data_IF_087770707409
#
_entry.id   IF_087770707409
#
_cell.length_a   1.000
_cell.length_b   1.000
_cell.length_c   1.000
_cell.angle_alpha   90.00
_cell.angle_beta   90.00
_cell.angle_gamma   90.00
#
_symmetry.space_group_name_H-M   'P 1'
#
loop_
_entity.id
_entity.type
_entity.pdbx_description
1 polymer ?
#
# COMPACT_ATOMS: atom_id res chain seq x y z
N UNK A 1 -1.82 28.80 -13.84
CA UNK A 1 -2.54 27.96 -12.59
C UNK A 1 -1.64 26.95 -12.31
N UNK A 2 -1.14 26.74 -10.89
CA UNK A 2 -0.44 25.63 -10.50
C UNK A 2 -1.17 24.52 -10.99
N UNK A 3 -0.55 23.16 -11.27
CA UNK A 3 -0.98 22.02 -11.86
C UNK A 3 -1.86 21.44 -10.61
N UNK A 4 -2.87 20.66 -11.11
CA UNK A 4 -4.41 20.08 -9.96
C UNK A 4 -3.54 19.05 -9.81
N UNK A 5 -3.85 18.94 -8.39
CA UNK A 5 -2.97 17.83 -7.76
C UNK A 5 -3.62 16.02 -8.38
N UNK A 6 -2.75 15.06 -8.53
CA UNK A 6 -3.38 13.94 -9.00
C UNK A 6 -4.61 13.53 -8.15
N UNK A 7 -5.54 13.22 -8.39
CA UNK A 7 -7.19 12.92 -7.64
C UNK A 7 -6.79 11.22 -7.64
N UNK A 8 -6.56 10.97 -6.33
CA UNK A 8 -7.22 9.33 -5.58
C UNK A 8 -7.72 9.02 -4.65
N UNK A 9 -8.49 8.01 -4.59
CA UNK A 9 -9.02 7.52 -3.19
C UNK A 9 -8.28 7.83 -2.24
N UNK A 10 -9.09 7.82 -1.05
CA UNK A 10 -8.38 7.81 0.42
C UNK A 10 -8.44 8.86 1.10
N UNK A 11 -9.30 9.81 0.49
CA UNK A 11 -9.25 11.34 0.67
C UNK A 11 -10.51 11.58 1.74
N UNK A 12 -10.26 10.65 2.59
CA UNK A 12 -11.42 10.76 3.69
C UNK A 12 -11.72 11.66 4.34
N UNK A 13 -10.73 12.37 4.85
CA UNK A 13 -10.86 13.78 5.48
C UNK A 13 -11.36 14.56 4.49
N UNK A 14 -11.23 14.86 3.57
CA UNK A 14 -11.65 15.65 2.72
C UNK A 14 -13.18 15.31 2.46
N UNK A 15 -13.60 14.19 2.43
CA UNK A 15 -15.10 13.76 2.64
C UNK A 15 -15.87 14.26 3.24
N UNK A 16 -15.10 14.20 4.49
CA UNK A 16 -15.82 14.36 5.76
C UNK A 16 -16.29 15.97 6.08
N UNK A 17 -15.28 16.78 5.42
CA UNK A 17 -15.24 18.26 5.70
C UNK A 17 -16.13 18.41 4.29
N UNK A 18 -16.36 18.16 2.76
CA UNK A 18 -17.13 17.92 2.16
C UNK A 18 -18.83 18.10 2.28
N UNK A 19 -18.87 16.91 2.65
CA UNK A 19 -20.36 16.26 3.27
C UNK A 19 -20.49 16.58 4.46
N UNK A 20 -19.60 16.85 5.80
CA UNK A 20 -20.50 17.29 7.18
C UNK A 20 -20.70 16.08 7.82
N UNK A 21 -20.22 14.91 7.16
CA UNK A 21 -20.58 13.76 8.09
C UNK A 21 -18.99 13.24 8.83
N UNK A 22 -19.49 12.93 10.15
CA UNK A 22 -18.53 12.20 11.03
C UNK A 22 -17.43 11.27 10.15
N UNK A 23 -16.11 11.18 10.64
CA UNK A 23 -14.94 10.05 9.96
C UNK A 23 -15.36 8.66 10.27
N UNK A 24 -16.37 8.34 11.64
CA UNK A 24 -17.05 7.29 11.98
C UNK A 24 -18.15 6.56 11.45
N UNK A 25 -18.52 7.62 10.39
CA UNK A 25 -19.91 7.19 9.50
C UNK A 25 -19.12 6.61 8.38
N UNK A 26 -18.30 6.87 8.13
CA UNK A 26 -17.31 6.44 6.40
C UNK A 26 -17.60 4.90 6.64
N UNK A 27 -17.72 4.31 5.18
CA UNK A 27 -17.29 3.32 5.04
C UNK A 27 -16.32 3.67 3.50
N UNK A 28 -14.95 3.43 3.59
CA UNK A 28 -13.75 3.89 2.47
C UNK A 28 -13.60 3.23 1.67
N UNK A 29 -14.21 3.04 0.36
CA UNK A 29 -14.79 2.43 -0.86
C UNK A 29 -13.75 3.10 -1.78
N UNK A 30 -12.92 4.08 -1.57
CA UNK A 30 -12.41 4.86 -3.01
C UNK A 30 -11.17 4.02 -2.97
N UNK A 31 -10.69 3.46 -1.80
CA UNK A 31 -9.45 2.61 -2.82
C UNK A 31 -9.15 1.01 -2.65
N UNK A 32 -8.73 0.15 -3.23
CA UNK A 32 -8.42 -1.52 -2.80
C UNK A 32 -8.03 -1.90 -1.74
N UNK A 33 -7.54 -1.20 -0.90
CA UNK A 33 -6.90 -1.68 0.56
C UNK A 33 -7.79 -2.20 1.66
N UNK A 34 -7.70 -3.73 1.28
CA UNK A 34 -8.00 -4.29 2.47
C UNK A 34 -8.15 -4.04 3.87
N UNK A 35 -9.27 -3.84 4.54
CA UNK A 35 -9.45 -3.74 6.36
C UNK A 35 -9.11 -4.44 6.85
N UNK A 36 -8.27 -5.73 6.54
CA UNK A 36 -7.52 -6.29 7.10
C UNK A 36 -6.45 -6.59 7.14
N UNK A 37 -5.51 -6.32 8.29
CA UNK A 37 -4.15 -6.75 8.54
C UNK A 37 -3.30 -7.83 8.18
N UNK A 38 -2.45 -8.21 6.87
CA UNK A 38 -1.68 -9.25 6.41
C UNK A 38 -1.13 -9.56 7.32
N UNK A 39 -0.84 -10.77 7.46
CA UNK A 39 -0.71 -11.64 8.88
C UNK A 39 1.26 -11.55 8.87
N UNK A 40 1.58 -10.24 9.07
CA UNK A 40 3.06 -10.36 8.94
C UNK A 40 3.48 -10.81 10.26
N UNK A 41 4.94 -11.68 10.08
CA UNK A 41 5.82 -11.82 11.32
C UNK A 41 6.68 -10.89 11.49
N UNK A 42 6.68 -10.30 12.57
CA UNK A 42 7.83 -9.42 13.17
C UNK A 42 8.98 -9.25 12.71
N UNK A 43 8.63 -8.17 12.14
CA UNK A 43 10.08 -7.95 11.02
C UNK A 43 11.32 -7.05 11.46
N UNK A 44 12.66 -7.63 10.96
CA UNK A 44 13.75 -7.51 11.87
C UNK A 44 14.11 -5.87 12.10
N UNK A 45 14.73 -5.42 12.84
CA UNK A 45 14.93 -3.74 12.71
C UNK A 45 15.60 -3.27 11.66
N UNK A 46 16.83 -4.35 11.50
CA UNK A 46 17.37 -3.78 10.38
C UNK A 46 16.75 -3.63 9.23
N UNK A 47 15.78 -4.01 8.83
CA UNK A 47 15.26 -3.74 7.44
C UNK A 47 14.57 -1.95 7.54
N UNK A 48 14.53 -1.59 8.63
CA UNK A 48 13.85 0.02 8.44
C UNK A 48 15.45 0.78 8.30
N UNK A 49 16.69 -0.17 9.35
CA UNK A 49 17.76 1.06 9.33
C UNK A 49 18.61 0.96 8.04
N UNK A 50 18.32 0.17 6.69
CA UNK A 50 18.92 0.19 5.71
C UNK A 50 17.94 0.40 4.59
N UNK A 51 18.55 0.96 3.43
CA UNK A 51 18.28 1.34 2.35
C UNK A 51 18.06 -0.16 1.52
N UNK A 52 17.35 -0.53 0.77
CA UNK A 52 17.34 -2.07 -0.39
C UNK A 52 18.43 -1.96 -0.89
N UNK A 53 18.84 -3.10 -1.60
CA UNK A 53 20.08 -3.36 -2.27
C UNK A 53 19.71 -4.01 -3.68
N UNK A 54 20.03 -3.92 -4.48
CA UNK A 54 20.17 -4.59 -5.78
C UNK A 54 20.08 -5.58 -5.62
N UNK A 55 19.18 -6.68 -6.07
CA UNK A 55 19.20 -8.16 -5.86
C UNK A 55 19.26 -8.21 -4.39
N UNK A 56 18.64 -8.00 -3.48
CA UNK A 56 18.11 -8.54 -2.28
C UNK A 56 17.93 -9.40 -1.65
N UNK A 57 17.50 -10.19 -2.82
CA UNK A 57 16.29 -11.43 -2.45
C UNK A 57 14.89 -11.42 -3.16
N UNK A 58 14.50 -10.48 -3.32
CA UNK A 58 13.14 -9.75 -3.71
C UNK A 58 12.72 -10.58 -4.90
N UNK A 59 13.32 -10.86 -5.89
CA UNK A 59 12.56 -11.60 -6.89
C UNK A 59 13.14 -12.68 -6.85
N UNK A 60 14.10 -13.76 -5.68
CA UNK A 60 13.69 -14.95 -5.70
C UNK A 60 12.66 -15.14 -4.76
N UNK A 61 12.31 -14.88 -3.92
CA UNK A 61 11.56 -14.78 -3.40
C UNK A 61 9.94 -14.58 -3.85
N UNK A 62 9.63 -13.94 -4.75
CA UNK A 62 8.91 -13.79 -5.34
C UNK A 62 8.67 -14.98 -6.57
N UNK A 63 9.54 -15.36 -6.75
CA UNK A 63 9.55 -16.48 -8.31
C UNK A 63 9.13 -17.49 -7.12
N UNK A 64 9.77 -18.15 -6.07
CA UNK A 64 9.23 -18.92 -5.18
C UNK A 64 7.65 -18.97 -4.80
N UNK A 65 7.15 -18.36 -4.35
CA UNK A 65 5.83 -17.76 -4.16
C UNK A 65 4.99 -18.23 -4.68
N UNK A 66 4.87 -17.41 -6.11
CA UNK A 66 4.17 -17.36 -7.27
C UNK A 66 4.37 -18.43 -7.98
N UNK A 67 5.40 -19.36 -8.05
CA UNK A 67 5.74 -20.61 -8.57
C UNK A 67 6.36 -20.52 -9.94
N UNK A 68 7.03 -18.81 -10.44
CA UNK A 68 6.79 -18.77 -11.56
C UNK A 68 8.81 -18.30 -11.72
N UNK A 69 9.62 -19.38 -12.46
CA UNK A 69 10.96 -18.79 -12.42
C UNK A 69 11.17 -17.53 -13.37
N UNK A 70 10.33 -16.78 -13.87
CA UNK A 70 10.91 -16.11 -14.70
C UNK A 70 9.93 -14.77 -14.40
N UNK A 71 9.78 -13.38 -14.61
CA UNK A 71 9.07 -12.26 -14.15
C UNK A 71 8.03 -12.23 -15.37
N UNK A 72 8.63 -12.56 -16.58
CA UNK A 72 7.66 -12.64 -18.28
C UNK A 72 7.92 -13.58 -19.26
N UNK A 73 7.32 -14.03 -19.97
CA UNK A 73 7.81 -15.53 -20.44
C UNK A 73 9.24 -14.48 -21.28
#
# INVERSE_FOLDING_TARGET
>A
MPPKPHQHGGQLQAACEHYRIPLSDWIDLSTGISPFTYPLPTVPEHCWQRLPEANDGLETAAASYYGSPFLLP
#
